data_IF_005615863531
#
_entry.id   IF_005615863531
#
_cell.length_a   1.000
_cell.length_b   1.000
_cell.length_c   1.000
_cell.angle_alpha   90.00
_cell.angle_beta   90.00
_cell.angle_gamma   90.00
#
_symmetry.space_group_name_H-M   'P 1'
#
loop_
_entity.id
_entity.type
_entity.pdbx_description
1 polymer ?
#
# COMPACT_ATOMS: atom_id res chain seq x y z
N UNK A 1 -20.16 -7.06 2.20
CA UNK A 1 -19.21 -7.88 1.71
C UNK A 1 -18.63 -8.88 3.06
N UNK A 2 -18.62 -9.71 2.45
CA UNK A 2 -18.48 -10.53 4.15
C UNK A 2 -16.30 -10.55 4.23
N UNK A 3 -15.99 -10.73 5.12
CA UNK A 3 -15.23 -11.00 5.59
C UNK A 3 -14.08 -11.93 4.47
N UNK A 4 -14.63 -13.04 4.26
CA UNK A 4 -14.14 -13.04 3.40
C UNK A 4 -13.01 -13.06 2.11
N UNK A 5 -14.30 -11.67 1.56
CA UNK A 5 -13.78 -10.73 0.28
C UNK A 5 -13.10 -10.11 1.03
N UNK A 6 -12.49 -9.35 1.47
CA UNK A 6 -11.85 -8.56 2.76
C UNK A 6 -10.04 -9.49 3.00
N UNK A 7 -10.40 -10.28 2.73
CA UNK A 7 -8.61 -11.01 2.67
C UNK A 7 -7.82 -10.31 2.33
N UNK A 8 -8.38 -11.22 0.82
CA UNK A 8 -7.22 -10.45 -0.20
C UNK A 8 -7.39 -9.51 -0.52
N UNK A 9 -7.74 -8.56 0.05
CA UNK A 9 -7.33 -7.07 -0.22
C UNK A 9 -6.41 -6.43 1.03
N UNK A 10 -6.74 -7.36 2.32
CA UNK A 10 -5.71 -6.82 3.11
C UNK A 10 -4.95 -7.50 2.88
N UNK A 11 -4.24 -8.16 2.38
CA UNK A 11 -3.24 -9.21 2.17
C UNK A 11 -2.30 -8.44 1.34
N UNK A 12 -3.10 -8.21 0.33
CA UNK A 12 -2.27 -6.96 -1.11
C UNK A 12 -2.02 -6.13 -0.49
N UNK A 13 -2.98 -5.18 0.37
CA UNK A 13 -2.55 -4.06 0.88
C UNK A 13 -0.98 -4.02 1.92
N UNK A 14 -1.24 -5.46 2.96
CA UNK A 14 -0.18 -5.45 3.71
C UNK A 14 1.14 -5.63 2.82
N UNK A 15 1.17 -6.60 1.69
CA UNK A 15 2.50 -6.65 0.70
C UNK A 15 2.86 -5.14 0.16
N UNK A 16 1.93 -4.00 -0.39
CA UNK A 16 2.43 -3.32 -0.67
C UNK A 16 2.68 -2.18 0.19
N UNK A 17 2.37 -2.29 1.32
CA UNK A 17 2.96 -1.37 2.42
C UNK A 17 4.42 -2.02 2.76
N UNK A 18 4.65 -3.31 2.82
CA UNK A 18 5.35 -3.94 3.60
C UNK A 18 6.76 -3.48 1.78
N UNK A 19 6.44 -3.32 0.81
CA UNK A 19 7.35 -3.21 -0.66
C UNK A 19 7.79 -1.99 -0.08
N UNK A 20 6.63 -0.74 -0.14
CA UNK A 20 7.01 0.14 -0.26
C UNK A 20 7.98 0.70 0.93
N UNK A 21 7.80 0.24 2.31
CA UNK A 21 9.05 0.46 3.27
C UNK A 21 10.18 0.41 2.97
N UNK A 22 10.14 -1.11 2.52
CA UNK A 22 11.87 -1.58 1.73
C UNK A 22 12.42 -0.40 0.48
N UNK A 23 10.97 -0.09 -0.20
CA UNK A 23 11.89 0.63 -1.11
C UNK A 23 12.01 2.08 -0.58
N UNK A 24 11.70 2.91 0.61
CA UNK A 24 12.13 4.18 1.07
C UNK A 24 13.45 3.47 1.38
N UNK A 25 13.54 2.56 2.03
CA UNK A 25 14.82 2.03 3.30
C UNK A 25 15.92 2.51 2.29
N UNK A 26 15.61 1.16 0.67
CA UNK A 26 16.53 1.49 0.37
C UNK A 26 17.05 2.49 -0.73
N UNK A 27 16.06 3.78 -0.96
CA UNK A 27 16.21 4.76 -1.18
C UNK A 27 17.27 5.95 -0.11
N UNK A 28 16.87 6.03 1.61
CA UNK A 28 17.65 5.90 1.98
C UNK A 28 19.11 6.00 2.12
N UNK A 29 19.40 4.79 1.91
CA UNK A 29 20.74 4.02 1.84
C UNK A 29 21.26 3.98 0.57
N UNK A 30 20.76 4.23 -0.33
CA UNK A 30 21.49 4.13 -1.78
C UNK A 30 21.12 5.59 -2.24
N UNK A 31 20.50 6.68 -1.87
CA UNK A 31 20.21 7.46 -2.24
C UNK A 31 19.58 7.77 -3.77
N UNK A 32 19.12 6.79 -4.87
CA UNK A 32 18.92 6.67 -5.77
C UNK A 32 17.46 7.17 -6.21
N UNK A 33 17.25 8.03 -7.12
CA UNK A 33 16.84 9.03 -7.64
C UNK A 33 15.45 8.32 -7.89
N UNK A 34 15.45 7.42 -8.68
CA UNK A 34 14.83 5.90 -9.19
C UNK A 34 14.34 5.35 -7.88
N UNK A 35 14.74 4.98 -7.02
CA UNK A 35 13.76 4.71 -5.67
C UNK A 35 13.18 5.17 -5.33
N UNK A 36 13.43 6.46 -4.97
CA UNK A 36 12.72 7.61 -5.10
C UNK A 36 11.12 7.72 -5.63
N UNK A 37 11.40 7.78 -6.59
CA UNK A 37 10.30 7.53 -7.54
C UNK A 37 9.22 6.58 -7.29
N UNK A 38 9.92 5.17 -7.22
CA UNK A 38 9.25 3.95 -7.08
C UNK A 38 8.52 3.68 -5.94
N UNK A 39 9.14 4.18 -4.79
CA UNK A 39 8.83 4.57 -3.42
C UNK A 39 7.27 5.53 -3.33
N UNK A 40 7.96 6.48 -3.63
CA UNK A 40 6.31 7.52 -3.51
C UNK A 40 5.20 6.59 -4.53
N UNK A 41 5.29 5.99 -5.69
CA UNK A 41 4.38 5.19 -6.39
C UNK A 41 3.77 4.47 -5.96
N UNK A 42 4.75 4.02 -4.75
CA UNK A 42 4.19 2.38 -3.91
C UNK A 42 3.14 2.94 -3.20
N UNK A 43 4.00 4.33 -2.40
CA UNK A 43 3.13 4.67 -1.27
C UNK A 43 1.81 4.97 -1.61
N UNK A 44 1.59 6.09 -3.20
CA UNK A 44 0.15 6.10 -3.75
C UNK A 44 -0.61 5.28 -3.49
N UNK A 45 -0.03 3.97 -4.59
CA UNK A 45 -0.96 2.60 -4.43
C UNK A 45 -1.54 2.00 -2.73
N UNK A 46 -0.23 1.85 -2.35
CA UNK A 46 -0.96 1.81 -0.99
C UNK A 46 -1.84 2.59 -0.47
N UNK A 47 -1.59 3.89 -0.34
CA UNK A 47 -3.30 5.01 0.28
C UNK A 47 -4.37 4.79 -0.81
N UNK A 48 -3.95 4.64 -1.75
CA UNK A 48 -5.34 4.33 -2.65
C UNK A 48 -6.38 2.93 -2.61
N UNK A 49 -5.09 1.75 -2.25
CA UNK A 49 -6.02 0.96 -1.37
C UNK A 49 -6.49 0.62 0.02
N UNK A 50 -5.90 1.77 0.56
CA UNK A 50 -6.42 2.03 2.18
C UNK A 50 -7.90 2.82 1.67
N UNK A 51 -7.49 3.75 1.10
CA UNK A 51 -9.01 4.58 0.79
C UNK A 51 -10.11 3.53 0.37
N UNK A 52 -9.82 2.80 -0.47
CA UNK A 52 -10.70 1.83 -1.28
C UNK A 52 -11.38 1.38 -0.12
N UNK A 53 -10.61 0.70 1.23
CA UNK A 53 -10.75 -0.32 2.17
C UNK A 53 -11.44 0.67 3.02
N UNK A 54 -11.08 2.11 3.85
CA UNK A 54 -12.02 2.50 4.18
C UNK A 54 -13.47 2.26 3.94
N UNK A 55 -13.17 2.68 2.41
CA UNK A 55 -14.68 3.32 1.71
C UNK A 55 -15.99 2.16 1.60
N UNK A 56 -15.03 0.81 1.71
CA UNK A 56 -15.75 -0.29 1.83
C UNK A 56 -16.73 -0.59 3.35
N UNK A 57 -15.67 0.07 4.02
CA UNK A 57 -15.99 -0.72 5.59
C UNK A 57 -17.42 0.29 5.81
N UNK A 58 -16.80 1.53 5.42
CA UNK A 58 -18.00 2.74 5.58
C UNK A 58 -19.43 2.16 4.85
N UNK A 59 -19.12 1.78 3.42
CA UNK A 59 -20.63 1.40 2.90
C UNK A 59 -21.36 0.58 4.07
N UNK A 60 -20.76 -0.51 4.61
CA UNK A 60 -21.27 -1.72 4.87
C UNK A 60 -22.10 -1.27 6.17
N UNK A 61 -21.65 0.31 6.88
CA UNK A 61 -22.12 0.71 7.62
C UNK A 61 -23.74 0.74 7.50
#
# INVERSE_FOLDING_TARGET
MKVAGLVPVITALSGNIFITIIKFIGFFLSKSPSLFSEAVHSFADASNQALLLIGIRRSMR
#
